data_IF_058520933435
#
_entry.id   IF_058520933435
#
_cell.length_a   1.000
_cell.length_b   1.000
_cell.length_c   1.000
_cell.angle_alpha   90.00
_cell.angle_beta   90.00
_cell.angle_gamma   90.00
#
_symmetry.space_group_name_H-M   'P 1'
#
loop_
_entity.id
_entity.type
_entity.pdbx_description
1 polymer ?
#
# COMPACT_ATOMS: atom_id res chain seq x y z
N UNK A 1 -22.58 19.05 -3.97
CA UNK A 1 -22.06 18.37 -2.83
C UNK A 1 -22.58 17.48 -2.44
N UNK A 2 -23.76 16.64 -2.38
CA UNK A 2 -24.80 15.78 -1.97
C UNK A 2 -24.65 15.15 -3.85
N UNK A 3 -24.24 15.74 -4.46
CA UNK A 3 -24.28 14.77 -6.05
C UNK A 3 -22.75 14.15 -6.43
N UNK A 4 -21.88 14.82 -5.72
CA UNK A 4 -20.32 14.51 -5.32
C UNK A 4 -20.11 13.00 -4.62
N UNK A 5 -20.66 13.18 -3.57
CA UNK A 5 -20.83 12.23 -2.64
C UNK A 5 -21.15 11.11 -2.33
N UNK A 6 -22.81 11.06 -3.25
CA UNK A 6 -23.54 9.85 -3.36
C UNK A 6 -22.50 8.66 -3.92
N UNK A 7 -21.79 9.13 -5.26
CA UNK A 7 -21.13 8.18 -5.78
C UNK A 7 -19.94 7.72 -5.56
N UNK A 8 -19.40 8.43 -4.10
CA UNK A 8 -18.23 7.74 -3.35
C UNK A 8 -18.52 6.97 -2.50
N UNK A 9 -20.02 7.42 -2.10
CA UNK A 9 -20.41 6.08 -1.00
C UNK A 9 -21.15 4.70 -1.36
N UNK A 10 -21.58 5.15 -2.69
CA UNK A 10 -22.47 4.21 -3.85
C UNK A 10 -21.01 2.91 -3.70
N UNK A 11 -20.30 3.50 -4.41
CA UNK A 11 -18.73 2.25 -4.63
C UNK A 11 -18.12 2.33 -3.83
N UNK A 12 -18.32 2.65 -2.38
CA UNK A 12 -18.01 1.96 -1.33
C UNK A 12 -18.92 1.07 -0.70
N UNK A 13 -20.37 1.05 -0.61
CA UNK A 13 -21.31 0.03 -0.04
C UNK A 13 -21.09 -0.72 -1.41
N UNK A 14 -20.78 -0.90 -2.12
CA UNK A 14 -21.43 -1.99 -3.13
C UNK A 14 -20.14 -2.65 -2.98
N UNK A 15 -18.84 -1.94 -3.10
CA UNK A 15 -17.51 -2.95 -2.88
C UNK A 15 -17.39 -3.46 -1.57
N UNK A 16 -18.11 -3.29 -0.74
CA UNK A 16 -18.48 -3.90 0.43
C UNK A 16 -19.16 -5.04 0.23
N UNK A 17 -20.48 -4.72 -0.85
CA UNK A 17 -21.10 -5.98 -0.73
C UNK A 17 -20.83 -7.07 -1.50
N UNK A 18 -19.70 -6.67 -2.85
CA UNK A 18 -19.03 -7.51 -3.81
C UNK A 18 -17.80 -8.24 -2.78
N UNK A 19 -17.40 -7.41 -1.67
CA UNK A 19 -16.25 -8.26 -0.73
C UNK A 19 -16.98 -9.37 -0.23
N UNK A 20 -18.56 -9.30 0.73
CA UNK A 20 -19.30 -10.21 1.40
C UNK A 20 -19.49 -11.22 0.75
N UNK A 21 -19.18 -11.27 -0.81
CA UNK A 21 -19.74 -12.47 -1.80
C UNK A 21 -18.48 -12.68 -2.51
N UNK A 22 -17.34 -12.17 -3.12
CA UNK A 22 -16.08 -12.76 -3.69
C UNK A 22 -15.29 -13.72 -2.14
N UNK A 23 -15.28 -13.06 -1.19
CA UNK A 23 -14.00 -13.23 -0.04
C UNK A 23 -14.37 -15.01 0.52
N UNK A 24 -15.60 -15.01 0.63
CA UNK A 24 -16.10 -16.60 1.26
C UNK A 24 -16.33 -17.31 -0.04
N UNK A 25 -16.30 -17.00 -1.41
CA UNK A 25 -16.49 -17.71 -2.39
C UNK A 25 -14.64 -18.21 -3.01
N UNK A 26 -14.19 -17.31 -2.60
CA UNK A 26 -12.21 -17.42 -2.41
C UNK A 26 -11.92 -18.61 -1.30
N UNK A 27 -13.02 -18.22 -0.37
CA UNK A 27 -12.65 -19.33 0.84
C UNK A 27 -12.96 -20.75 0.57
N UNK A 28 -14.22 -21.09 -0.21
CA UNK A 28 -14.22 -22.12 -0.48
C UNK A 28 -13.36 -22.70 -1.49
N UNK A 29 -13.21 -21.99 -2.65
CA UNK A 29 -12.68 -22.47 -3.75
C UNK A 29 -10.98 -22.35 -3.27
N UNK A 30 -10.69 -22.06 -2.55
CA UNK A 30 -8.52 -22.59 -1.47
C UNK A 30 -9.42 -23.51 -0.77
N UNK A 31 -10.09 -24.04 -0.27
CA UNK A 31 -10.47 -25.42 0.47
C UNK A 31 -10.58 -26.47 -0.39
N UNK A 32 -11.28 -26.16 -1.77
CA UNK A 32 -11.25 -27.38 -2.58
C UNK A 32 -10.19 -27.52 -3.29
N UNK A 33 -9.19 -26.62 -3.60
CA UNK A 33 -8.01 -26.32 -4.43
C UNK A 33 -6.73 -27.09 -3.16
N UNK A 34 -6.99 -27.11 -1.52
CA UNK A 34 -6.47 -27.30 -0.94
C UNK A 34 -4.65 -25.79 -0.98
N UNK A 35 -5.34 -24.88 -1.00
CA UNK A 35 -4.22 -23.77 -1.66
C UNK A 35 -4.16 -22.99 0.05
N UNK A 36 -3.40 -23.55 0.74
CA UNK A 36 -3.25 -23.19 1.93
C UNK A 36 -1.56 -22.45 2.04
N UNK A 37 -1.82 -21.64 2.94
CA UNK A 37 -0.10 -21.08 3.09
C UNK A 37 0.45 -21.75 4.66
N UNK A 38 1.53 -22.82 4.42
CA UNK A 38 1.99 -23.60 5.52
C UNK A 38 2.92 -22.87 6.24
N UNK A 39 2.73 -23.72 7.81
CA UNK A 39 3.80 -22.90 8.40
C UNK A 39 4.95 -23.31 8.49
N UNK A 40 6.14 -22.28 8.56
CA UNK A 40 7.09 -22.68 8.21
C UNK A 40 7.73 -22.18 9.56
N UNK A 41 9.37 -22.10 10.06
CA UNK A 41 10.14 -21.82 11.35
C UNK A 41 10.01 -20.25 11.49
N UNK A 42 9.93 -19.66 10.37
CA UNK A 42 9.85 -18.24 9.66
C UNK A 42 8.34 -17.46 10.00
N UNK A 43 7.31 -17.84 9.59
CA UNK A 43 5.77 -17.22 9.73
C UNK A 43 5.94 -17.21 11.65
N UNK A 44 4.80 -16.28 11.43
CA UNK A 44 4.02 -16.10 12.74
C UNK A 44 2.61 -16.92 13.01
N UNK A 45 2.37 -17.58 12.07
CA UNK A 45 1.04 -18.57 11.89
C UNK A 45 1.76 -19.88 12.33
N UNK A 46 1.03 -20.60 13.08
CA UNK A 46 0.75 -22.44 13.26
C UNK A 46 -0.29 -23.09 12.64
N UNK A 47 -1.12 -22.68 11.50
CA UNK A 47 -1.58 -23.46 11.11
C UNK A 47 -1.60 -23.26 9.81
N UNK A 48 -2.55 -24.08 8.65
CA UNK A 48 -2.28 -23.94 7.33
C UNK A 48 -3.60 -22.43 7.42
N UNK A 49 -3.59 -21.90 6.47
CA UNK A 49 -4.61 -20.28 6.66
C UNK A 49 -4.38 -20.63 4.54
N UNK A 50 -5.87 -20.02 4.66
CA UNK A 50 -6.43 -20.20 3.12
C UNK A 50 -5.52 -18.69 2.56
N UNK A 51 -4.78 -18.69 1.58
CA UNK A 51 -4.54 -17.53 0.46
C UNK A 51 -5.28 -17.08 -0.38
N UNK A 52 -4.99 -16.42 -0.78
CA UNK A 52 -5.90 -15.38 -2.28
C UNK A 52 -7.02 -14.54 -1.50
N UNK A 53 -6.42 -13.97 -1.08
CA UNK A 53 -7.97 -13.01 -0.30
C UNK A 53 -7.53 -11.60 -0.82
N UNK A 54 -6.62 -11.41 -1.74
CA UNK A 54 -6.42 -10.38 -2.36
C UNK A 54 -7.10 -10.44 -4.10
N UNK A 55 -7.49 -11.86 -4.26
CA UNK A 55 -8.17 -11.93 -5.51
C UNK A 55 -9.66 -11.34 -5.47
N UNK A 56 -10.00 -11.10 -4.49
CA UNK A 56 -11.31 -9.95 -4.08
C UNK A 56 -11.66 -8.57 -4.84
N UNK A 57 -10.21 -8.08 -4.62
CA UNK A 57 -9.82 -6.37 -4.04
C UNK A 57 -10.19 -6.08 -5.92
N UNK A 58 -9.40 -6.44 -6.78
CA UNK A 58 -9.55 -5.68 -7.80
C UNK A 58 -11.45 -5.96 -8.80
N UNK A 59 -11.68 -7.47 -8.46
CA UNK A 59 -12.86 -7.44 -8.80
C UNK A 59 -13.82 -6.52 -7.87
N UNK A 60 -13.68 -6.30 -6.91
CA UNK A 60 -14.82 -5.76 -6.42
C UNK A 60 -15.00 -4.05 -6.44
N UNK A 61 -13.55 -3.87 -6.40
CA UNK A 61 -13.52 -2.25 -6.69
C UNK A 61 -14.08 -1.94 -8.13
N UNK A 62 -13.45 -2.90 -9.19
CA UNK A 62 -13.88 -2.61 -10.69
C UNK A 62 -15.48 -2.28 -10.86
N UNK A 63 -16.02 -3.72 -10.29
CA UNK A 63 -17.35 -3.74 -10.44
C UNK A 63 -18.17 -2.09 -9.98
N UNK A 64 -17.26 -1.87 -9.07
CA UNK A 64 -17.97 -1.00 -7.88
C UNK A 64 -18.13 0.38 -9.11
N UNK A 65 -16.77 0.49 -8.69
CA UNK A 65 -16.42 1.63 -9.56
C UNK A 65 -16.86 2.02 -11.01
N UNK A 66 -17.23 0.84 -12.11
CA UNK A 66 -17.82 1.07 -13.55
C UNK A 66 -19.71 1.01 -12.95
N UNK A 67 -20.43 0.84 -12.20
CA UNK A 67 -21.67 1.14 -11.61
C UNK A 67 -21.98 2.10 -11.35
N UNK A 68 -21.31 2.46 -11.07
CA UNK A 68 -21.49 3.91 -10.19
C UNK A 68 -21.14 5.22 -11.32
N UNK A 69 -19.56 5.03 -12.01
CA UNK A 69 -19.68 5.69 -13.12
C UNK A 69 -21.21 5.86 -14.25
N UNK A 70 -21.40 4.50 -14.46
CA UNK A 70 -22.46 4.18 -15.58
C UNK A 70 -24.01 5.06 -14.91
N UNK A 71 -23.76 5.13 -13.46
CA UNK A 71 -24.76 5.27 -13.10
C UNK A 71 -24.54 7.19 -13.21
N UNK A 72 -23.73 7.74 -12.86
CA UNK A 72 -22.95 9.04 -12.93
C UNK A 72 -23.44 9.47 -14.52
N UNK A 73 -22.93 8.53 -15.86
CA UNK A 73 -23.18 9.23 -16.86
C UNK A 73 -24.41 9.27 -17.42
N UNK A 74 -24.97 8.31 -17.18
CA UNK A 74 -26.55 7.75 -17.24
C UNK A 74 -27.70 9.25 -16.82
N UNK A 75 -27.16 10.12 -15.83
CA UNK A 75 -27.78 10.79 -15.20
C UNK A 75 -27.36 12.49 -15.85
N UNK A 76 -26.94 12.36 -16.90
CA UNK A 76 -26.71 13.37 -17.66
C UNK A 76 -25.79 14.73 -16.55
N UNK A 77 -25.32 14.21 -15.50
CA UNK A 77 -23.89 14.99 -15.24
C UNK A 77 -22.94 15.31 -16.07
N UNK A 78 -22.61 16.58 -16.54
CA UNK A 78 -21.77 17.17 -17.23
C UNK A 78 -20.34 16.95 -17.51
N UNK A 79 -20.28 16.17 -16.16
CA UNK A 79 -19.02 15.68 -15.72
C UNK A 79 -18.47 14.29 -16.41
N UNK A 80 -17.76 14.43 -17.76
CA UNK A 80 -17.08 13.65 -18.93
C UNK A 80 -15.93 12.75 -17.91
N UNK A 81 -16.11 12.03 -17.73
CA UNK A 81 -14.55 11.62 -16.62
C UNK A 81 -14.05 11.27 -18.27
N UNK A 82 -12.92 12.06 -18.36
CA UNK A 82 -11.81 12.34 -19.38
C UNK A 82 -11.07 10.92 -19.14
N UNK A 83 -11.04 9.71 -20.02
CA UNK A 83 -10.07 8.72 -20.15
C UNK A 83 -8.53 9.30 -20.29
N UNK A 84 -7.91 9.56 -19.64
CA UNK A 84 -6.41 10.04 -20.10
C UNK A 84 -5.90 8.47 -20.11
N UNK A 85 -4.74 9.03 -20.84
CA UNK A 85 -3.57 7.86 -21.14
C UNK A 85 -3.03 7.37 -20.12
N UNK A 86 -2.87 7.82 -18.98
CA UNK A 86 -2.76 7.65 -17.62
C UNK A 86 -3.69 6.26 -17.20
N UNK A 87 -4.72 6.55 -17.66
CA UNK A 87 -5.92 6.14 -16.43
C UNK A 87 -5.82 4.43 -17.18
N UNK A 88 -5.57 4.66 -18.83
CA UNK A 88 -5.40 3.29 -19.89
C UNK A 88 -4.26 2.85 -19.10
N UNK A 89 -2.93 3.22 -19.44
CA UNK A 89 -1.65 2.98 -18.78
C UNK A 89 -1.78 1.92 -16.92
N UNK A 90 -2.89 2.91 -16.61
CA UNK A 90 -2.59 2.25 -14.67
C UNK A 90 -3.55 0.67 -14.97
N UNK A 91 -4.51 1.10 -15.75
CA UNK A 91 -5.33 -0.41 -15.43
C UNK A 91 -4.38 -1.52 -16.49
N UNK A 92 -3.73 -1.34 -17.06
CA UNK A 92 -2.94 -1.91 -17.61
C UNK A 92 -1.85 -2.50 -17.00
N UNK A 93 -1.42 -1.92 -16.17
CA UNK A 93 -0.05 -1.80 -15.49
C UNK A 93 -0.52 -2.47 -14.08
N UNK A 94 -1.77 -2.09 -13.38
CA UNK A 94 -2.29 -3.11 -12.45
C UNK A 94 -2.98 -4.66 -12.56
N UNK A 95 -3.42 -4.83 -13.95
CA UNK A 95 -3.41 -6.23 -14.61
C UNK A 95 -2.88 -7.00 -14.59
N UNK A 96 -1.80 -6.42 -15.17
CA UNK A 96 -0.30 -7.48 -14.74
C UNK A 96 0.20 -7.36 -13.39
N UNK A 97 0.04 -6.89 -12.59
CA UNK A 97 0.61 -6.96 -11.31
C UNK A 97 -0.44 -7.85 -10.32
N UNK A 98 -1.81 -7.67 -10.92
CA UNK A 98 -3.22 -8.45 -10.21
C UNK A 98 -2.20 -9.91 -10.92
N UNK A 99 -2.39 -10.29 -11.99
CA UNK A 99 -1.96 -11.45 -12.73
C UNK A 99 -0.30 -12.48 -12.26
N UNK A 100 0.26 -11.61 -12.46
CA UNK A 100 1.83 -11.80 -11.16
C UNK A 100 1.06 -12.11 -10.18
N UNK A 101 0.64 -11.61 -9.04
CA UNK A 101 0.42 -12.01 -7.54
C UNK A 101 -0.24 -12.97 -8.15
N UNK A 102 -1.41 -13.84 -8.57
CA UNK A 102 -2.17 -14.66 -8.94
C UNK A 102 -1.27 -15.54 -8.78
N UNK A 103 -0.66 -15.48 -10.24
CA UNK A 103 0.23 -16.78 -10.61
C UNK A 103 1.27 -17.55 -9.17
N UNK A 104 1.80 -16.02 -8.66
CA UNK A 104 2.80 -16.36 -7.73
C UNK A 104 1.73 -17.18 -6.30
N UNK A 105 0.71 -16.86 -5.77
CA UNK A 105 0.10 -17.60 -5.13
C UNK A 105 -0.42 -18.62 -5.51
N UNK A 106 -0.95 -19.04 -6.76
CA UNK A 106 -0.86 -20.43 -6.86
C UNK A 106 0.19 -21.85 -7.08
N UNK A 107 1.18 -21.28 -7.76
CA UNK A 107 2.75 -21.62 -7.83
C UNK A 107 4.00 -21.29 -7.42
N UNK A 108 3.86 -19.80 -7.25
CA UNK A 108 5.25 -19.68 -6.60
C UNK A 108 6.12 -19.37 -7.50
N UNK A 109 6.18 -17.78 -7.52
CA UNK A 109 7.30 -17.39 -8.48
C UNK A 109 8.89 -16.94 -8.09
N UNK A 110 9.95 -17.41 -8.73
CA UNK A 110 10.99 -16.59 -8.56
C UNK A 110 10.94 -15.32 -8.43
N UNK A 111 11.76 -14.77 -7.25
CA UNK A 111 11.69 -13.22 -6.62
C UNK A 111 12.47 -12.25 -8.17
N UNK A 112 13.07 -12.73 -8.47
CA UNK A 112 13.54 -12.36 -10.15
C UNK A 112 12.48 -12.31 -10.99
N UNK A 113 11.85 -13.29 -11.09
CA UNK A 113 10.30 -12.97 -12.00
C UNK A 113 9.66 -12.01 -11.78
N UNK A 114 9.31 -11.98 -10.61
CA UNK A 114 8.38 -10.88 -9.77
C UNK A 114 8.77 -9.93 -10.10
N UNK A 115 10.23 -9.78 -9.38
CA UNK A 115 10.29 -8.10 -9.72
C UNK A 115 11.06 -7.63 -11.27
N UNK A 116 11.32 -8.25 -12.41
CA UNK A 116 10.95 -8.25 -14.07
C UNK A 116 9.53 -7.41 -14.25
N UNK A 117 8.58 -8.50 -13.67
CA UNK A 117 6.96 -7.72 -14.23
C UNK A 117 6.93 -6.98 -13.16
N UNK A 118 7.17 -6.33 -12.48
CA UNK A 118 7.15 -5.17 -11.91
C UNK A 118 7.66 -4.07 -12.04
N UNK A 119 8.90 -4.30 -12.81
CA UNK A 119 10.02 -3.02 -13.96
C UNK A 119 8.83 -2.62 -14.68
N UNK A 120 8.66 -3.92 -15.64
CA UNK A 120 7.63 -4.27 -16.76
C UNK A 120 6.37 -3.10 -16.65
N UNK A 121 5.40 -3.57 -15.91
CA UNK A 121 4.18 -2.69 -15.44
C UNK A 121 4.56 -1.45 -14.98
N UNK A 122 5.60 -1.09 -14.13
CA UNK A 122 5.91 0.30 -13.92
C UNK A 122 6.27 1.38 -14.93
N UNK A 123 7.19 0.56 -16.00
CA UNK A 123 7.70 1.18 -16.98
C UNK A 123 6.60 1.91 -18.19
N UNK A 124 5.01 1.34 -17.72
CA UNK A 124 3.80 1.68 -18.51
C UNK A 124 3.72 3.31 -18.26
N UNK A 125 3.76 3.89 -16.68
CA UNK A 125 2.89 4.75 -16.21
C UNK A 125 3.80 5.79 -16.75
N UNK A 126 5.18 6.35 -16.73
CA UNK A 126 5.52 7.28 -17.78
C UNK A 126 5.55 7.17 -19.53
N UNK A 127 5.60 6.18 -19.73
CA UNK A 127 5.07 5.92 -20.91
C UNK A 127 3.83 6.39 -21.82
N UNK A 128 2.61 6.11 -20.53
CA UNK A 128 2.06 7.25 -20.76
C UNK A 128 1.60 8.38 -20.56
N UNK A 129 2.79 8.91 -19.74
CA UNK A 129 2.97 10.46 -19.17
C UNK A 129 3.27 10.57 -18.17
N UNK A 130 2.63 9.74 -17.09
CA UNK A 130 2.50 10.15 -15.14
C UNK A 130 4.48 9.72 -14.93
N UNK A 131 5.15 10.84 -14.87
CA UNK A 131 6.34 10.77 -14.12
C UNK A 131 6.23 12.12 -13.26
N UNK A 132 7.44 11.61 -12.65
CA UNK A 132 7.85 12.33 -11.24
C UNK A 132 8.78 13.41 -11.95
N UNK A 133 8.15 14.89 -11.64
CA UNK A 133 8.53 15.76 -12.66
C UNK A 133 9.24 16.91 -11.75
N UNK A 134 8.92 16.96 -10.56
CA UNK A 134 9.52 17.56 -9.59
C UNK A 134 9.67 17.03 -8.35
N UNK A 135 11.05 17.30 -7.66
CA UNK A 135 11.07 17.04 -5.76
C UNK A 135 10.97 18.01 -4.66
N UNK A 136 10.43 19.11 -5.28
CA UNK A 136 9.44 20.20 -4.48
C UNK A 136 10.24 20.87 -3.56
N UNK A 137 11.33 21.26 -4.10
CA UNK A 137 12.76 21.42 -3.15
C UNK A 137 13.59 20.25 -2.11
N UNK A 138 12.97 19.47 -2.12
CA UNK A 138 13.98 18.47 -1.28
C UNK A 138 15.60 18.69 -2.24
N UNK A 139 16.49 18.75 -1.33
CA UNK A 139 18.16 19.19 -0.84
C UNK A 139 18.11 19.88 -2.04
N UNK A 140 16.95 20.98 -2.08
CA UNK A 140 17.27 22.19 -3.40
C UNK A 140 16.99 21.95 -4.38
N UNK A 141 16.71 21.09 -4.96
CA UNK A 141 16.35 20.16 -6.19
C UNK A 141 14.98 20.45 -6.65
N UNK A 142 14.13 20.85 -7.33
CA UNK A 142 13.01 21.17 -8.05
C UNK A 142 12.35 20.24 -8.95
N UNK A 143 12.52 21.36 -10.59
CA UNK A 143 12.04 20.20 -11.75
C UNK A 143 12.90 19.57 -11.79
N UNK A 144 13.29 18.48 -12.46
CA UNK A 144 13.84 17.38 -12.88
C UNK A 144 13.76 16.93 -14.69
N UNK A 145 14.86 16.75 -15.01
CA UNK A 145 14.32 16.71 -16.64
C UNK A 145 13.96 14.72 -16.46
N UNK A 146 12.83 15.05 -17.40
CA UNK A 146 12.53 13.41 -17.81
C UNK A 146 13.47 11.84 -17.85
N UNK A 147 14.79 12.31 -18.59
CA UNK A 147 15.49 11.81 -17.78
C UNK A 147 15.78 10.99 -16.86
N UNK A 148 15.55 11.81 -15.69
CA UNK A 148 16.01 11.28 -14.27
C UNK A 148 14.36 10.77 -13.94
N UNK A 149 13.62 11.64 -14.27
CA UNK A 149 11.99 11.35 -13.79
C UNK A 149 11.33 10.08 -14.22
N UNK A 150 11.70 9.70 -15.34
CA UNK A 150 11.37 8.39 -15.78
C UNK A 150 11.98 7.36 -14.97
N UNK A 151 12.95 6.99 -14.94
CA UNK A 151 13.77 5.91 -13.74
C UNK A 151 13.40 6.12 -12.35
N UNK A 152 13.20 7.14 -11.57
CA UNK A 152 12.71 7.51 -10.89
C UNK A 152 11.55 7.32 -10.32
N UNK A 153 10.76 7.48 -11.44
CA UNK A 153 9.16 6.78 -11.36
C UNK A 153 9.15 5.47 -10.80
N UNK A 154 10.10 4.41 -12.00
CA UNK A 154 9.98 3.14 -12.29
C UNK A 154 10.28 2.66 -11.24
N UNK A 155 11.70 3.53 -10.15
CA UNK A 155 11.74 3.07 -9.30
C UNK A 155 10.66 2.93 -8.16
N UNK A 156 10.41 4.15 -7.93
CA UNK A 156 9.19 4.56 -6.86
C UNK A 156 8.19 3.33 -7.08
N UNK A 157 7.10 3.10 -7.65
CA UNK A 157 6.44 2.02 -8.02
C UNK A 157 7.08 0.69 -7.07
N UNK A 158 8.21 0.19 -7.80
CA UNK A 158 8.76 -1.36 -7.39
C UNK A 158 9.04 -0.96 -6.23
N UNK A 159 9.52 -0.15 -5.78
CA UNK A 159 9.63 0.47 -4.35
C UNK A 159 8.79 0.49 -3.56
N UNK A 160 7.78 1.10 -3.62
CA UNK A 160 6.35 1.05 -2.27
C UNK A 160 5.63 -0.08 -2.79
N UNK A 161 5.68 -0.95 -4.13
CA UNK A 161 4.90 -2.12 -3.96
C UNK A 161 5.52 -3.19 -3.36
N UNK A 162 7.07 -3.27 -3.65
CA UNK A 162 7.99 -4.18 -2.78
C UNK A 162 7.37 -3.72 -1.29
N UNK A 163 7.59 -2.52 -0.70
CA UNK A 163 7.51 -2.35 1.06
C UNK A 163 6.32 -3.10 1.06
N UNK A 164 5.33 -2.63 0.68
CA UNK A 164 3.89 -2.95 1.05
C UNK A 164 3.70 -4.71 0.97
N UNK A 165 4.38 -5.11 0.50
CA UNK A 165 4.22 -6.88 0.04
C UNK A 165 5.43 -7.27 1.10
N UNK A 166 6.74 -6.38 1.83
CA UNK A 166 7.39 -6.65 3.10
C UNK A 166 6.62 -6.35 4.18
N UNK A 167 5.92 -5.70 4.62
CA UNK A 167 4.76 -5.28 5.53
C UNK A 167 3.66 -6.19 6.35
N UNK A 168 3.35 -7.11 4.70
CA UNK A 168 2.89 -7.80 5.47
C UNK A 168 3.08 -9.44 5.84
N UNK A 169 3.50 -8.96 7.42
CA UNK A 169 3.89 -10.12 8.26
C UNK A 169 3.10 -10.47 9.52
N UNK A 170 2.03 -9.90 9.75
CA UNK A 170 1.18 -9.87 10.57
C UNK A 170 -0.23 -9.84 10.38
N UNK A 171 -1.02 -9.92 10.92
CA UNK A 171 -2.56 -10.17 10.30
C UNK A 171 -3.37 -8.25 10.70
N UNK A 172 -3.63 -7.44 9.73
CA UNK A 172 -4.25 -6.43 9.38
C UNK A 172 -3.13 -5.50 9.11
N UNK A 173 -1.96 -5.83 8.93
CA UNK A 173 -0.87 -4.62 9.16
C UNK A 173 -0.44 -3.64 7.77
N UNK A 174 -0.83 -4.61 6.83
CA UNK A 174 -0.71 -4.41 5.17
C UNK A 174 -1.93 -3.40 5.25
N UNK A 175 -3.11 -3.96 5.58
CA UNK A 175 -4.69 -3.70 4.96
C UNK A 175 -4.75 -2.07 6.10
N UNK A 176 -4.44 -2.44 7.01
CA UNK A 176 -4.67 -1.34 7.80
C UNK A 176 -3.82 0.13 7.55
N UNK A 177 -2.92 -0.05 7.08
CA UNK A 177 -1.84 0.88 6.52
C UNK A 177 -1.79 1.35 5.59
N UNK A 178 -2.99 0.40 4.72
CA UNK A 178 -3.49 0.67 3.27
C UNK A 178 -4.55 1.58 3.62
N UNK A 179 -5.28 1.37 3.81
CA UNK A 179 -6.77 1.75 4.27
C UNK A 179 -6.31 3.23 4.74
N UNK A 180 -5.34 3.67 6.04
CA UNK A 180 -5.05 4.73 6.14
C UNK A 180 -4.40 5.77 4.90
N UNK A 181 -3.49 4.94 3.93
CA UNK A 181 -3.01 5.86 2.83
C UNK A 181 -3.74 5.93 2.33
N UNK A 182 -4.97 5.37 1.75
CA UNK A 182 -6.18 5.44 0.79
C UNK A 182 -6.92 6.62 1.16
N UNK A 183 -7.42 6.74 2.56
CA UNK A 183 -7.62 7.97 3.02
C UNK A 183 -7.29 9.04 2.84
N UNK A 184 -5.68 9.56 3.39
CA UNK A 184 -4.76 10.36 3.07
C UNK A 184 -5.11 10.79 1.71
N UNK A 185 -4.70 9.74 0.50
CA UNK A 185 -4.73 10.14 -1.04
C UNK A 185 -6.07 10.36 -1.29
N UNK A 186 -7.60 9.97 -0.73
CA UNK A 186 -8.98 10.69 -0.76
C UNK A 186 -8.12 12.21 -0.70
N UNK A 187 -8.15 12.16 0.40
CA UNK A 187 -8.11 13.56 1.00
C UNK A 187 -6.99 14.39 -0.10
N UNK A 188 -5.91 13.97 -0.33
CA UNK A 188 -5.47 15.05 -1.67
C UNK A 188 -6.03 14.79 -2.54
N UNK A 189 -6.91 14.79 -2.82
CA UNK A 189 -7.55 14.48 -4.66
C UNK A 189 -8.89 15.18 -4.37
N UNK A 190 -9.68 15.27 -3.14
CA UNK A 190 -11.14 16.44 -3.22
C UNK A 190 -11.01 17.15 -3.75
N UNK A 191 -9.47 18.35 -3.50
CA UNK A 191 -9.63 19.78 -4.16
C UNK A 191 -9.78 20.09 -5.45
N UNK A 192 -9.03 18.99 -6.30
CA UNK A 192 -9.09 18.85 -7.68
C UNK A 192 -10.28 17.87 -8.34
N UNK A 193 -11.10 17.25 -7.55
CA UNK A 193 -12.81 16.86 -8.27
C UNK A 193 -12.15 15.47 -9.05
N UNK A 194 -11.57 15.11 -8.56
CA UNK A 194 -10.69 13.37 -9.29
C UNK A 194 -11.41 12.68 -8.90
N UNK A 195 -13.17 12.71 -8.93
CA UNK A 195 -14.22 11.60 -9.01
C UNK A 195 -13.86 10.14 -9.19
N UNK A 196 -13.04 9.77 -10.29
CA UNK A 196 -12.75 8.77 -10.65
C UNK A 196 -11.75 7.75 -9.66
N UNK A 197 -10.80 8.40 -8.83
CA UNK A 197 -9.53 8.08 -8.26
C UNK A 197 -10.46 7.70 -7.01
N UNK A 198 -11.35 8.91 -6.58
CA UNK A 198 -12.51 9.35 -5.47
C UNK A 198 -12.97 7.87 -5.17
N UNK A 199 -14.30 7.48 -6.34
CA UNK A 199 -14.60 6.14 -6.36
C UNK A 199 -13.87 4.82 -6.30
N UNK A 200 -12.90 5.07 -7.18
CA UNK A 200 -11.99 3.82 -7.01
C UNK A 200 -11.53 3.81 -5.55
N UNK A 201 -10.81 4.54 -5.24
CA UNK A 201 -10.17 4.67 -3.57
C UNK A 201 -11.41 3.85 -2.38
N UNK A 202 -12.89 4.53 -2.88
CA UNK A 202 -13.23 3.89 -1.97
C UNK A 202 -14.14 2.85 -2.25
N UNK A 203 -13.80 2.44 -3.24
CA UNK A 203 -14.41 0.76 -3.76
C UNK A 203 -13.33 0.16 -3.21
N UNK A 204 -11.70 0.44 -3.13
CA UNK A 204 -11.27 -0.51 -2.98
C UNK A 204 -11.17 -0.46 -1.35
N UNK A 205 -11.20 0.78 -0.87
CA UNK A 205 -11.25 0.70 1.28
C UNK A 205 -12.35 0.20 1.75
N UNK A 206 -13.65 -0.31 0.50
CA UNK A 206 -14.95 -1.08 0.86
C UNK A 206 -14.33 -2.70 0.91
N UNK A 207 -13.83 -3.13 -0.01
CA UNK A 207 -13.57 -4.09 0.18
C UNK A 207 -12.44 -4.86 0.88
N UNK A 208 -11.47 -3.91 1.26
CA UNK A 208 -10.73 -3.77 2.11
C UNK A 208 -11.27 -4.40 3.67
N UNK A 209 -12.37 -3.24 3.89
CA UNK A 209 -12.57 -3.51 5.42
C UNK A 209 -13.57 -4.81 5.87
N UNK A 210 -13.98 -5.53 4.64
CA UNK A 210 -14.47 -6.99 4.33
C UNK A 210 -13.65 -8.15 4.47
N UNK A 211 -12.54 -7.25 3.84
CA UNK A 211 -11.55 -8.39 3.96
C UNK A 211 -10.57 -8.43 5.51
N UNK A 212 -10.66 -7.43 5.85
CA UNK A 212 -9.77 -7.01 7.13
C UNK A 212 -10.34 -7.91 8.53
N UNK A 213 -11.92 -7.89 8.34
CA UNK A 213 -12.34 -8.92 9.25
C UNK A 213 -12.26 -10.59 8.87
N UNK A 214 -11.94 -10.79 7.98
CA UNK A 214 -12.03 -12.22 8.13
C UNK A 214 -10.21 -12.55 7.77
N UNK A 215 -9.52 -11.38 8.04
CA UNK A 215 -8.22 -11.15 8.61
C UNK A 215 -8.18 -11.35 9.73
N UNK A 216 -8.48 -10.67 10.64
CA UNK A 216 -8.35 -10.17 11.61
C UNK A 216 -8.97 -11.52 13.00
N UNK A 217 -10.24 -11.29 12.70
CA UNK A 217 -11.32 -12.34 13.46
C UNK A 217 -11.47 -13.60 13.00
N UNK A 218 -11.42 -14.36 11.51
CA UNK A 218 -11.93 -15.07 10.82
C UNK A 218 -10.80 -16.14 11.64
N UNK A 219 -11.61 -16.86 12.23
CA UNK A 219 -10.94 -18.45 12.85
C UNK A 219 -10.98 -19.69 12.18
N UNK A 220 -9.16 -20.20 12.37
CA UNK A 220 -9.01 -21.22 11.28
C UNK A 220 -9.87 -22.67 11.16
N UNK A 221 -10.25 -22.98 12.54
CA UNK A 221 -11.14 -24.27 13.23
C UNK A 221 -12.65 -23.88 12.29
N UNK A 222 -13.16 -22.21 12.22
CA UNK A 222 -14.50 -22.37 11.24
C UNK A 222 -13.85 -22.26 10.26
N UNK A 223 -13.02 -22.20 9.56
CA UNK A 223 -12.72 -22.32 7.89
C UNK A 223 -12.85 -20.78 7.52
N UNK A 224 -12.97 -19.51 8.37
CA UNK A 224 -12.90 -18.37 7.84
C UNK A 224 -11.94 -17.71 8.03
N UNK A 225 -10.87 -17.92 8.52
CA UNK A 225 -9.83 -17.13 8.60
C UNK A 225 -8.79 -16.80 6.83
N UNK A 226 -8.34 -16.06 6.60
CA UNK A 226 -7.69 -15.97 5.00
C UNK A 226 -6.42 -14.86 5.22
N UNK A 227 -5.56 -14.95 4.07
CA UNK A 227 -4.60 -14.41 4.10
C UNK A 227 -4.39 -13.53 2.45
N UNK A 228 -4.14 -12.47 2.80
CA UNK A 228 -4.15 -11.68 1.59
C UNK A 228 -3.31 -12.32 0.01
N UNK A 229 -2.29 -12.62 0.64
CA UNK A 229 -1.44 -13.27 -0.57
C UNK A 229 -0.33 -12.35 -1.48
N UNK A 230 0.28 -12.66 -2.19
CA UNK A 230 0.83 -11.97 -3.09
C UNK A 230 -0.28 -11.23 -4.29
N UNK A 231 -1.34 -11.63 -4.36
CA UNK A 231 -2.26 -11.20 -5.36
C UNK A 231 -2.94 -10.03 -4.64
N UNK A 232 -2.92 -9.55 -3.19
CA UNK A 232 -3.19 -8.69 -2.29
C UNK A 232 -2.46 -7.60 -2.15
N UNK A 233 -1.14 -8.47 -1.62
CA UNK A 233 -0.33 -7.15 -1.05
C UNK A 233 0.50 -6.24 -2.46
N UNK A 234 0.94 -7.52 -3.64
CA UNK A 234 1.67 -6.18 -4.50
C UNK A 234 0.66 -5.39 -5.73
N UNK A 235 -0.91 -6.13 -5.13
CA UNK A 235 -1.74 -4.83 -6.26
C UNK A 235 -2.11 -4.08 -5.17
N UNK A 236 -2.36 -3.89 -3.91
CA UNK A 236 -2.19 -2.55 -3.07
C UNK A 236 -0.89 -1.54 -3.16
N UNK A 237 0.40 -2.46 -3.40
CA UNK A 237 1.28 -2.11 -3.19
C UNK A 237 1.31 -0.90 -4.33
N UNK A 238 1.14 -1.45 -5.52
CA UNK A 238 1.16 -0.90 -6.79
C UNK A 238 -0.18 0.48 -6.84
N UNK A 239 -1.56 -0.24 -6.43
CA UNK A 239 -1.96 1.13 -6.66
C UNK A 239 -1.62 2.20 -5.57
N UNK A 240 -1.36 1.99 -4.33
CA UNK A 240 -0.62 2.77 -3.61
C UNK A 240 0.77 3.70 -3.92
N UNK A 241 1.89 3.01 -4.52
CA UNK A 241 2.48 3.56 -5.74
C UNK A 241 1.97 4.41 -6.93
N UNK A 242 0.80 4.24 -7.53
CA UNK A 242 0.21 5.11 -8.59
C UNK A 242 -0.44 6.03 -7.58
N UNK A 243 -0.74 6.05 -6.93
CA UNK A 243 -1.61 7.30 -6.11
C UNK A 243 -0.47 8.18 -5.75
N UNK A 244 0.32 7.78 -4.73
CA UNK A 244 1.73 8.67 -4.57
C UNK A 244 2.50 9.08 -5.67
N UNK A 245 3.03 8.29 -7.04
CA UNK A 245 3.27 9.28 -7.89
C UNK A 245 2.37 10.09 -8.47
N UNK A 246 1.31 10.25 -8.84
CA UNK A 246 0.08 10.95 -8.95
C UNK A 246 -0.63 11.85 -8.75
N UNK A 247 0.10 11.71 -6.58
CA UNK A 247 0.03 13.03 -5.81
C UNK A 247 0.93 13.91 -6.08
N UNK A 248 2.11 13.47 -6.59
CA UNK A 248 3.77 14.03 -6.69
C UNK A 248 4.03 14.91 -8.14
N UNK A 249 3.25 13.85 -9.17
CA UNK A 249 3.73 14.63 -10.14
C UNK A 249 2.64 16.09 -10.73
N UNK A 250 3.57 16.84 -11.13
CA UNK A 250 3.45 18.44 -11.11
C UNK A 250 2.23 18.56 -12.54
N UNK A 251 1.16 18.60 -12.85
CA UNK A 251 0.49 18.94 -13.97
C UNK A 251 -0.35 20.26 -13.43
N UNK A 252 0.06 21.36 -14.31
CA UNK A 252 -0.41 22.98 -14.65
C UNK A 252 -1.70 22.99 -13.98
N UNK A 253 -2.36 22.29 -14.90
CA UNK A 253 -3.67 22.61 -15.34
C UNK A 253 -4.84 21.27 -14.82
N UNK A 254 -4.51 20.35 -13.72
CA UNK A 254 -5.11 19.06 -13.05
C UNK A 254 -4.59 19.35 -11.60
N UNK A 255 -3.56 19.16 -11.00
CA UNK A 255 -2.92 19.50 -9.70
C UNK A 255 -1.64 20.13 -10.20
N UNK A 256 -1.64 21.86 -9.80
CA UNK A 256 -0.39 22.46 -9.84
C UNK A 256 0.48 22.08 -8.49
N UNK A 257 1.37 22.54 -8.46
CA UNK A 257 2.38 22.44 -7.64
C UNK A 257 1.64 22.43 -6.50
N UNK A 258 1.61 21.67 -5.38
CA UNK A 258 1.27 21.82 -3.91
C UNK A 258 2.39 20.78 -2.97
N UNK A 259 3.21 21.31 -1.90
CA UNK A 259 4.26 21.31 -1.24
C UNK A 259 3.39 20.19 -0.37
N UNK A 260 2.40 21.02 0.66
CA UNK A 260 1.85 20.31 1.22
C UNK A 260 0.89 18.90 0.85
N UNK A 261 1.04 18.85 -0.24
CA UNK A 261 -0.15 17.94 -1.02
C UNK A 261 0.94 16.51 -0.47
N UNK A 262 2.35 16.84 -1.37
CA UNK A 262 3.77 15.81 -1.13
C UNK A 262 4.12 15.63 -0.18
N UNK A 263 3.97 16.27 1.09
CA UNK A 263 3.96 16.14 2.41
C UNK A 263 3.13 15.19 2.75
N UNK A 264 2.01 15.30 2.68
CA UNK A 264 0.48 14.12 2.47
C UNK A 264 1.12 12.70 2.75
N UNK A 265 1.24 12.49 1.17
CA UNK A 265 1.39 11.42 0.23
C UNK A 265 2.92 10.96 0.96
N UNK A 266 3.93 11.28 0.96
CA UNK A 266 5.04 11.08 1.61
C UNK A 266 4.66 10.30 2.90
N UNK A 267 4.39 11.31 3.94
CA UNK A 267 3.82 10.62 4.94
C UNK A 267 3.06 9.31 5.27
N UNK A 268 2.12 9.28 4.25
CA UNK A 268 1.10 8.09 4.63
C UNK A 268 1.98 6.92 4.28
N UNK A 269 3.24 6.58 3.62
CA UNK A 269 3.85 5.52 3.21
C UNK A 269 5.27 5.49 4.10
N UNK A 270 5.57 6.11 4.85
CA UNK A 270 6.66 6.60 6.01
C UNK A 270 6.84 5.11 6.75
N UNK A 271 6.31 4.07 7.23
CA UNK A 271 5.84 2.90 8.05
C UNK A 271 6.95 1.82 6.80
N UNK A 272 5.89 1.45 5.88
CA UNK A 272 6.64 0.74 4.76
C UNK A 272 8.03 0.56 4.23
N UNK A 273 7.80 2.01 3.74
CA UNK A 273 9.21 2.28 2.67
C UNK A 273 10.12 2.64 4.09
N UNK A 274 10.30 3.41 4.75
CA UNK A 274 11.18 2.91 5.68
C UNK A 274 12.01 1.87 7.10
N UNK A 275 10.60 0.67 6.68
CA UNK A 275 11.25 -0.37 7.25
C UNK A 275 11.93 -1.01 6.46
N UNK A 276 11.90 -1.23 4.67
CA UNK A 276 12.44 -1.77 3.90
C UNK A 276 13.44 -1.30 3.69
N UNK A 277 13.94 0.35 3.53
CA UNK A 277 15.44 1.23 3.64
C UNK A 277 16.23 0.38 5.25
N UNK A 278 15.31 0.52 5.83
CA UNK A 278 16.18 0.12 7.19
C UNK A 278 16.58 -1.42 7.22
N UNK A 279 15.77 -2.07 6.39
CA UNK A 279 15.94 -3.56 6.09
C UNK A 279 17.47 -3.94 5.50
N UNK A 280 16.83 -3.48 4.29
CA UNK A 280 18.04 -3.41 3.43
C UNK A 280 19.45 -2.79 3.42
N UNK A 281 19.44 -1.53 4.26
CA UNK A 281 21.11 -1.10 4.92
C UNK A 281 21.20 -1.71 5.66
N UNK A 282 20.49 -2.60 6.48
CA UNK A 282 21.15 -3.90 7.55
C UNK A 282 21.56 -4.57 7.20
N UNK A 283 21.33 -5.47 6.46
CA UNK A 283 21.60 -6.35 5.50
C UNK A 283 22.97 -6.03 4.61
N UNK A 284 22.92 -5.00 3.92
CA UNK A 284 23.97 -4.68 3.65
C UNK A 284 25.52 -4.38 4.36
N UNK A 285 25.15 -3.60 5.56
CA UNK A 285 26.41 -3.75 6.86
C UNK A 285 26.77 -5.19 6.91
N UNK A 286 25.63 -6.17 7.48
CA UNK A 286 26.01 -7.33 7.56
C UNK A 286 26.38 -8.22 6.32
N UNK A 287 27.01 -8.01 5.40
CA UNK A 287 27.05 -8.45 3.95
C UNK A 287 26.42 -9.70 3.83
N UNK A 288 24.93 -9.41 4.11
CA UNK A 288 23.79 -10.86 3.78
C UNK A 288 22.80 -10.05 2.25
N UNK A 289 22.53 -11.30 1.47
CA UNK A 289 21.65 -11.21 0.40
C UNK A 289 20.80 -10.05 0.39
N UNK A 290 20.38 -9.00 -0.42
CA UNK A 290 19.14 -8.15 -0.09
C UNK A 290 18.17 -8.49 -0.26
N UNK A 291 17.71 -9.75 -0.87
CA UNK A 291 16.61 -10.28 -1.37
C UNK A 291 16.05 -11.65 -0.19
N UNK A 292 16.96 -12.01 0.60
CA UNK A 292 16.67 -13.08 1.63
C UNK A 292 15.58 -12.48 2.58
N UNK A 293 14.83 -13.48 2.90
CA UNK A 293 13.88 -13.78 3.90
C UNK A 293 14.45 -13.42 5.38
N UNK A 294 13.98 -12.55 6.23
CA UNK A 294 14.53 -12.33 7.48
C UNK A 294 13.52 -12.12 8.54
N UNK A 295 14.01 -12.13 9.67
CA UNK A 295 12.93 -11.90 10.94
C UNK A 295 13.46 -9.98 11.29
N UNK A 296 14.24 -9.01 10.52
CA UNK A 296 14.12 -7.89 10.88
C UNK A 296 12.93 -7.12 10.83
N UNK A 297 12.11 -7.14 9.99
CA UNK A 297 11.25 -6.03 10.10
C UNK A 297 10.68 -5.60 11.05
N UNK A 298 10.14 -4.38 11.06
CA UNK A 298 9.39 -3.55 12.55
C UNK A 298 8.22 -4.76 13.41
N UNK A 299 7.53 -5.29 12.47
CA UNK A 299 6.61 -6.16 13.27
C UNK A 299 7.53 -7.19 14.19
N UNK A 300 8.21 -7.68 13.28
CA UNK A 300 8.76 -9.29 13.83
C UNK A 300 10.15 -8.88 15.14
N UNK A 301 10.07 -7.62 15.42
CA UNK A 301 10.83 -6.79 16.42
C UNK A 301 10.17 -6.64 17.36
N UNK A 302 8.86 -6.16 17.51
CA UNK A 302 7.89 -6.04 18.25
C UNK A 302 7.16 -7.26 18.79
N UNK A 303 7.47 -8.25 18.07
CA UNK A 303 7.50 -9.79 18.33
C UNK A 303 8.09 -9.89 19.38
N UNK A 304 9.15 -10.13 18.59
CA UNK A 304 10.55 -10.49 19.82
C UNK A 304 10.24 -9.46 20.72
N UNK A 305 10.24 -8.53 21.22
CA UNK A 305 9.67 -7.60 22.76
C UNK A 305 8.51 -8.49 23.53
N UNK A 306 8.05 -9.40 22.81
CA UNK A 306 7.28 -9.90 23.74
C UNK A 306 5.09 -9.94 23.26
N UNK A 307 5.47 -8.72 22.75
CA UNK A 307 3.81 -8.06 22.08
C UNK A 307 2.92 -9.24 21.57
N UNK A 308 1.95 -9.52 21.37
CA UNK A 308 1.16 -10.29 20.80
C UNK A 308 0.82 -9.28 19.16
N UNK A 309 0.63 -9.89 18.19
CA UNK A 309 -0.06 -9.67 16.96
C UNK A 309 -0.85 -8.13 16.93
N UNK A 310 -2.23 -8.54 17.52
CA UNK A 310 -2.95 -7.19 17.94
C UNK A 310 -2.22 -5.84 18.19
N UNK A 311 -1.58 -6.17 19.53
CA UNK A 311 -0.65 -4.95 20.13
C UNK A 311 0.05 -4.25 18.99
N UNK A 312 1.15 -5.34 18.40
CA UNK A 312 1.78 -4.34 17.51
C UNK A 312 1.18 -4.32 16.97
N UNK A 313 0.27 -4.56 16.04
CA UNK A 313 -0.50 -3.94 14.84
C UNK A 313 -0.91 -2.70 15.41
N UNK A 314 -1.36 -2.71 16.66
CA UNK A 314 -2.08 -1.13 16.88
C UNK A 314 -0.88 -0.12 17.59
N UNK A 315 0.28 -0.38 17.77
CA UNK A 315 1.54 0.17 18.09
C UNK A 315 1.83 1.10 16.24
N UNK A 316 1.91 -0.07 15.88
CA UNK A 316 2.55 0.40 14.15
C UNK A 316 1.39 1.46 13.70
N UNK A 317 0.43 1.37 13.73
CA UNK A 317 -0.38 2.01 13.57
C UNK A 317 -0.87 3.62 14.35
N UNK A 318 -0.44 3.44 15.35
CA UNK A 318 -0.31 4.91 16.03
C UNK A 318 1.21 5.19 15.95
N UNK A 319 2.47 4.59 15.49
CA UNK A 319 3.46 5.26 14.86
C UNK A 319 3.12 5.53 13.68
N UNK A 320 2.19 4.82 12.72
CA UNK A 320 1.88 5.57 11.54
C UNK A 320 1.04 7.18 11.50
N UNK A 321 0.30 6.95 11.95
CA UNK A 321 -0.60 8.11 12.81
C UNK A 321 0.30 9.70 13.31
N UNK A 322 1.32 9.23 14.07
CA UNK A 322 2.39 9.77 14.66
C UNK A 322 2.99 10.69 13.74
N UNK A 323 3.70 10.34 12.72
CA UNK A 323 4.86 10.03 11.61
C UNK A 323 3.31 11.30 11.03
N UNK A 324 2.59 11.15 10.65
CA UNK A 324 1.34 11.79 9.84
C UNK A 324 1.54 13.07 10.40
N UNK A 325 1.05 13.15 11.95
CA UNK A 325 0.53 14.34 12.60
C UNK A 325 2.06 15.27 13.00
N UNK A 326 2.96 14.22 13.03
CA UNK A 326 4.40 15.30 13.11
C UNK A 326 4.43 15.88 12.10
N UNK A 327 4.48 15.10 11.25
CA UNK A 327 5.12 16.38 9.82
C UNK A 327 3.74 17.68 9.47
N UNK A 328 2.51 17.11 9.43
CA UNK A 328 1.72 18.42 9.47
C UNK A 328 2.14 19.42 10.26
N UNK A 329 2.20 19.03 11.51
CA UNK A 329 2.98 19.98 11.80
C UNK A 329 4.08 21.07 11.82
N UNK A 330 5.12 20.13 11.49
CA UNK A 330 6.23 20.42 11.11
C UNK A 330 5.91 21.42 9.59
N UNK A 331 4.97 21.17 9.02
CA UNK A 331 4.83 21.93 7.60
C UNK A 331 4.33 22.83 8.08
N UNK A 332 3.44 22.71 9.02
CA UNK A 332 2.51 24.46 9.47
C UNK A 332 3.44 25.10 10.05
N UNK A 333 4.77 24.54 10.92
CA UNK A 333 6.01 25.47 11.02
C UNK A 333 7.29 26.23 10.14
N UNK A 334 6.51 26.10 8.74
CA UNK A 334 7.00 26.51 7.53
C UNK A 334 8.70 25.76 7.76
N UNK A 335 8.81 24.14 8.25
CA UNK A 335 9.87 23.38 8.23
C UNK A 335 9.64 23.04 6.08
N UNK A 336 10.75 23.16 6.21
CA UNK A 336 10.99 22.51 4.64
C UNK A 336 10.86 20.89 4.33
N UNK A 337 10.77 20.76 3.49
CA UNK A 337 10.44 18.90 2.70
C UNK A 337 11.77 18.29 3.42
N UNK A 338 13.07 18.69 3.13
CA UNK A 338 14.30 18.17 3.51
C UNK A 338 14.16 18.16 4.72
N UNK A 339 13.95 19.20 5.74
CA UNK A 339 13.87 19.10 7.26
C UNK A 339 13.33 18.55 8.05
N UNK A 340 11.88 17.97 7.88
CA UNK A 340 11.07 16.65 7.53
C UNK A 340 11.69 15.89 7.48
N UNK A 341 11.96 15.15 6.02
CA UNK A 341 12.63 14.19 5.87
C UNK A 341 13.97 13.54 7.30
N UNK A 342 14.85 14.35 7.39
CA UNK A 342 15.62 14.31 7.78
C UNK A 342 15.29 14.42 9.73
N UNK A 343 14.70 14.79 9.96
CA UNK A 343 13.61 14.73 11.62
C UNK A 343 13.36 12.95 11.90
N UNK A 344 12.19 13.19 10.16
CA UNK A 344 11.64 11.62 10.31
C UNK A 344 12.89 10.42 10.70
N UNK A 345 13.54 10.50 9.56
CA UNK A 345 15.15 9.14 9.62
C UNK A 345 15.81 9.45 11.04
N UNK A 346 15.76 10.53 11.51
CA UNK A 346 16.21 10.47 13.45
C UNK A 346 15.35 9.70 14.16
N UNK A 347 14.01 10.07 14.04
CA UNK A 347 12.77 9.60 15.10
C UNK A 347 12.90 8.32 14.30
N UNK A 348 12.83 7.84 13.46
CA UNK A 348 12.87 6.34 12.97
C UNK A 348 13.87 5.74 13.45
N UNK A 349 15.62 6.19 13.29
CA UNK A 349 16.52 5.48 13.62
C UNK A 349 16.41 5.43 15.25
N UNK A 350 15.90 6.60 16.17
CA UNK A 350 16.16 6.27 17.55
C UNK A 350 14.76 5.49 18.13
N UNK A 351 14.08 5.36 17.45
CA UNK A 351 12.74 4.35 17.48
C UNK A 351 13.55 2.84 17.35
N UNK A 352 14.12 2.59 16.42
CA UNK A 352 14.83 1.37 16.51
C UNK A 352 15.87 1.17 17.10
N UNK A 353 16.58 2.06 18.10
CA UNK A 353 17.56 1.61 18.97
C UNK A 353 17.28 1.71 19.90
N UNK A 354 16.10 2.16 20.20
CA UNK A 354 15.02 1.93 21.72
C UNK A 354 14.76 0.89 21.78
N UNK A 355 14.36 0.22 20.36
CA UNK A 355 13.20 -1.52 20.45
C UNK A 355 14.55 -2.68 20.50
N UNK A 356 15.89 -2.35 19.84
CA UNK A 356 16.78 -3.20 19.64
C UNK A 356 17.70 -3.44 21.18
N UNK A 357 17.74 -2.10 21.81
CA UNK A 357 17.97 -2.49 23.67
C UNK A 357 17.02 -2.94 24.09
N UNK A 358 15.83 -2.88 23.72
CA UNK A 358 14.78 -3.79 24.85
C UNK A 358 14.81 -5.04 24.47
N UNK A 359 14.97 -4.93 23.67
CA UNK A 359 15.02 -6.46 23.23
C UNK A 359 16.46 -7.58 23.71
N UNK A 360 17.45 -6.68 23.38
CA UNK A 360 18.85 -7.22 24.04
C UNK A 360 18.61 -7.58 25.97
N UNK A 361 18.34 -6.89 26.35
CA UNK A 361 17.49 -6.42 27.93
C UNK A 361 17.05 -7.72 28.05
N UNK A 362 15.68 -8.10 27.32
CA UNK A 362 14.75 -9.32 27.81
C UNK A 362 15.57 -10.57 27.62
N UNK A 363 16.74 -10.68 26.79
CA UNK A 363 17.28 -12.18 26.23
C UNK A 363 18.49 -12.00 27.25
N UNK A 364 18.76 -11.06 28.27
CA UNK A 364 19.75 -11.40 29.14
C UNK A 364 18.90 -11.51 30.26
N UNK A 365 17.45 -11.11 30.78
CA UNK A 365 16.94 -11.80 31.45
C UNK A 365 16.20 -13.19 31.61
N UNK A 366 16.51 -13.98 29.93
CA UNK A 366 15.57 -15.14 29.81
C UNK A 366 16.78 -16.19 29.62
N UNK A 367 18.33 -15.50 30.15
CA UNK A 367 19.17 -16.52 30.40
C UNK A 367 19.69 -16.48 32.01
#
# INVERSE_FOLDING_TARGET
>A
MLTEILPIIGAFILSMGCGMFFIPTVLKFCKKKKLYDIPTLRKVHSAPIPRLGGIAFIPSMVISAIAVLLIIYSNNFDEKVPLSMWSVGFILSLSIIYAVGIIDDLIGLNAKVKFIAQILAASIMPICGLQINDLYGLFGIYEIPSTVGIPLTIFTFVFIDNALNLIDGIDGLATSLSIIALLGFFYCFIPYNLIAYEVMIAGLVGVLIVYLYYNMWGKVEKGTKIFMGDSGSLTLGFFLAFLFVKAIAVNPNIMPMSPKRVLIAYSLLIIPTFDVVRVVLHRIRNRKPIFDADKSHIHHKFLAMGYNQHYTLFIIILLALAFIGTNVILSNMSVGLTGILLIDIALYTMLHIGINQKIKLKKKVEK
#
